data_IF_634070505435
#
_entry.id   IF_634070505435
#
_cell.length_a   1.000
_cell.length_b   1.000
_cell.length_c   1.000
_cell.angle_alpha   90.00
_cell.angle_beta   90.00
_cell.angle_gamma   90.00
#
_symmetry.space_group_name_H-M   'P 1'
#
loop_
_entity.id
_entity.type
_entity.pdbx_description
1 polymer ?
#
# COMPACT_ATOMS: atom_id res chain seq x y z
N UNK A 1 15.59 -0.07 10.64
CA UNK A 1 14.77 -0.29 9.93
C UNK A 1 13.58 -1.26 10.91
N UNK A 2 12.53 -0.43 11.06
CA UNK A 2 11.26 -0.95 11.85
C UNK A 2 11.29 -2.08 12.36
N UNK A 3 11.12 -2.95 11.36
CA UNK A 3 10.78 -4.42 11.33
C UNK A 3 12.12 -5.32 11.46
N UNK A 4 13.47 -5.02 11.48
CA UNK A 4 14.35 -5.43 12.21
C UNK A 4 14.80 -4.92 13.73
N UNK A 5 14.62 -3.97 13.89
CA UNK A 5 14.85 -3.31 15.12
C UNK A 5 13.97 -4.46 16.39
N UNK A 6 12.47 -4.13 15.88
CA UNK A 6 11.78 -4.69 16.80
C UNK A 6 12.15 -6.57 17.15
N UNK A 7 12.65 -6.97 16.22
CA UNK A 7 13.28 -8.35 16.48
C UNK A 7 14.13 -8.56 17.44
N UNK A 8 14.72 -7.76 17.85
CA UNK A 8 16.09 -7.51 18.56
C UNK A 8 15.73 -6.92 19.67
N UNK A 9 14.89 -6.06 19.86
CA UNK A 9 14.25 -5.02 21.06
C UNK A 9 12.66 -5.19 21.08
N UNK A 10 12.04 -5.76 21.52
CA UNK A 10 10.48 -5.24 21.52
C UNK A 10 10.23 -4.25 22.05
N UNK A 11 10.80 -3.19 23.49
CA UNK A 11 11.05 -2.01 23.71
C UNK A 11 11.41 -0.90 22.49
N UNK A 12 12.24 -1.45 21.85
CA UNK A 12 12.26 -0.30 20.61
C UNK A 12 11.30 0.17 20.08
N UNK A 13 10.58 -0.88 19.53
CA UNK A 13 8.90 -0.72 19.24
C UNK A 13 8.06 0.51 19.63
N UNK A 14 8.53 0.45 21.04
CA UNK A 14 7.93 1.96 21.88
C UNK A 14 8.36 3.17 21.15
N UNK A 15 9.38 3.50 20.65
CA UNK A 15 10.57 4.30 20.83
C UNK A 15 9.68 5.21 19.64
N UNK A 16 9.37 6.47 19.68
CA UNK A 16 8.72 7.39 18.81
C UNK A 16 9.46 7.24 17.56
N UNK A 17 10.73 6.56 17.48
CA UNK A 17 11.23 6.69 15.45
C UNK A 17 10.59 5.34 15.34
N UNK A 18 10.11 4.64 15.78
CA UNK A 18 9.92 3.29 15.57
C UNK A 18 8.32 3.02 15.52
N UNK A 19 7.46 4.06 16.34
CA UNK A 19 6.22 3.83 16.44
C UNK A 19 5.31 4.67 15.14
N UNK A 20 5.94 5.38 15.08
CA UNK A 20 5.70 6.40 13.28
C UNK A 20 6.97 6.48 12.57
N UNK A 21 7.22 5.51 12.32
CA UNK A 21 8.05 5.65 11.51
C UNK A 21 8.04 5.95 9.65
N UNK A 22 8.85 6.54 9.33
CA UNK A 22 8.74 7.02 7.74
C UNK A 22 8.57 5.94 6.62
N UNK A 23 8.09 6.04 5.56
CA UNK A 23 8.18 5.39 4.76
C UNK A 23 10.06 5.21 4.23
N UNK A 24 10.64 3.68 4.03
CA UNK A 24 11.72 3.63 3.27
C UNK A 24 12.13 4.02 2.58
N UNK A 25 13.25 4.40 1.43
CA UNK A 25 13.31 4.54 -0.02
C UNK A 25 12.36 3.66 -0.72
N UNK A 26 12.31 2.52 -0.83
CA UNK A 26 11.58 1.51 -1.43
C UNK A 26 10.06 1.70 -1.34
N UNK A 27 9.69 2.07 -0.15
CA UNK A 27 8.30 2.56 0.39
C UNK A 27 7.62 3.71 -1.09
N UNK A 28 8.47 4.64 -0.69
CA UNK A 28 8.56 5.68 -1.72
C UNK A 28 8.60 5.78 -3.21
N UNK A 29 9.35 4.59 -3.46
CA UNK A 29 8.99 4.07 -5.23
C UNK A 29 7.95 3.15 -5.35
N UNK A 30 7.46 2.40 -3.99
CA UNK A 30 6.59 1.81 -4.26
C UNK A 30 4.94 3.08 -4.22
N UNK A 31 5.05 3.71 -4.04
CA UNK A 31 4.38 5.10 -4.06
C UNK A 31 4.30 5.78 -5.26
N UNK A 32 5.61 5.88 -5.44
CA UNK A 32 5.20 6.79 -6.64
C UNK A 32 4.79 6.26 -8.21
N UNK A 33 4.82 4.52 -7.96
CA UNK A 33 4.18 3.25 -9.10
C UNK A 33 2.83 3.54 -9.19
N UNK A 34 2.36 3.51 -7.39
CA UNK A 34 0.70 3.35 -7.05
C UNK A 34 -0.10 4.97 -7.80
N UNK A 35 0.79 6.21 -7.45
CA UNK A 35 0.31 7.19 -8.06
C UNK A 35 0.28 7.40 -9.66
N UNK A 36 1.22 6.59 -10.59
CA UNK A 36 0.49 6.56 -11.80
C UNK A 36 -0.54 5.63 -12.00
N UNK A 37 -0.08 5.06 -11.66
CA UNK A 37 -1.69 3.61 -11.68
C UNK A 37 -3.19 4.19 -11.85
N UNK A 38 -2.67 5.27 -10.57
CA UNK A 38 -3.96 5.66 -9.81
C UNK A 38 -3.96 6.58 -10.70
N UNK A 39 -3.31 7.28 -11.32
CA UNK A 39 -3.63 8.69 -12.53
C UNK A 39 -3.85 8.13 -13.23
N UNK A 40 -3.82 7.06 -13.79
CA UNK A 40 -4.12 6.40 -15.19
C UNK A 40 -5.54 6.07 -15.20
N UNK A 41 -6.20 5.46 -13.69
CA UNK A 41 -7.64 4.99 -13.79
C UNK A 41 -8.50 6.21 -13.62
N UNK A 42 -8.01 7.22 -13.72
CA UNK A 42 -9.09 8.38 -13.08
C UNK A 42 -9.43 9.27 -11.74
N UNK A 43 -9.35 7.95 -10.95
CA UNK A 43 -9.46 7.65 -9.43
C UNK A 43 -9.39 9.14 -8.74
N UNK A 44 -8.49 9.84 -9.25
CA UNK A 44 -8.68 11.13 -8.36
C UNK A 44 -9.72 12.55 -8.86
N UNK A 45 -10.40 12.24 -10.03
CA UNK A 45 -11.32 12.79 -10.13
C UNK A 45 -12.73 12.57 -9.63
N UNK A 46 -12.85 11.55 -9.28
CA UNK A 46 -13.99 10.90 -8.61
C UNK A 46 -14.10 10.93 -6.82
N UNK A 47 -12.49 10.87 -6.17
CA UNK A 47 -12.31 11.10 -4.72
C UNK A 47 -12.38 12.71 -4.18
N UNK A 48 -13.42 13.21 -3.24
CA UNK A 48 -13.08 13.67 -2.49
C UNK A 48 -12.89 13.67 -1.53
N UNK A 49 -12.28 13.26 -0.87
CA UNK A 49 -11.70 12.63 0.70
C UNK A 49 -11.37 11.28 0.67
N UNK A 50 -9.80 11.65 0.98
CA UNK A 50 -9.16 10.51 1.52
C UNK A 50 -8.87 10.48 2.89
N UNK A 51 -9.43 9.43 3.47
CA UNK A 51 -9.20 9.00 5.04
C UNK A 51 -8.09 8.54 5.44
N UNK A 52 -7.30 8.24 6.20
CA UNK A 52 -5.80 7.82 6.51
C UNK A 52 -5.92 7.33 7.79
N UNK A 53 -4.44 6.71 8.47
CA UNK A 53 -4.75 6.72 10.02
C UNK A 53 -3.67 7.57 10.24
N UNK A 54 -3.32 8.70 11.40
CA UNK A 54 -2.71 9.69 11.96
C UNK A 54 -1.16 8.77 11.68
N UNK A 55 -0.65 7.88 11.31
CA UNK A 55 0.81 7.22 11.27
C UNK A 55 1.56 8.49 9.98
N UNK A 56 2.72 8.37 10.31
CA UNK A 56 3.89 8.85 9.18
C UNK A 56 3.53 8.43 8.09
N UNK A 57 3.56 7.07 7.99
CA UNK A 57 3.99 6.10 7.08
C UNK A 57 2.66 6.28 5.83
N UNK A 58 1.88 6.11 6.78
CA UNK A 58 0.33 6.47 6.25
C UNK A 58 -0.09 7.36 5.49
N UNK A 59 0.35 8.51 6.06
CA UNK A 59 0.18 10.06 5.41
C UNK A 59 1.09 10.45 4.46
N UNK A 60 2.11 9.74 4.44
CA UNK A 60 3.29 9.52 3.55
C UNK A 60 2.72 9.25 1.94
N UNK A 61 1.88 8.39 2.39
CA UNK A 61 1.90 7.84 1.56
C UNK A 61 0.15 7.91 0.68
N UNK A 62 -0.36 8.29 1.72
CA UNK A 62 -1.61 9.28 1.41
C UNK A 62 -1.19 10.11 0.25
N UNK A 63 -0.04 10.67 0.94
CA UNK A 63 -0.34 12.64 0.28
C UNK A 63 0.91 12.35 -1.28
N UNK A 64 1.64 11.28 -1.28
CA UNK A 64 2.45 10.80 -2.57
C UNK A 64 1.85 10.28 -3.64
N UNK A 65 0.86 9.51 -3.10
CA UNK A 65 -0.66 8.89 -4.12
C UNK A 65 -1.47 9.64 -4.49
N UNK A 66 -2.36 10.52 -3.31
CA UNK A 66 -3.65 11.92 -3.85
C UNK A 66 -2.87 13.01 -3.89
N UNK A 67 -1.99 13.31 -3.43
CA UNK A 67 -1.64 14.95 -3.36
C UNK A 67 -1.13 15.19 -4.45
N UNK A 68 -1.16 16.77 -4.30
CA UNK A 68 -0.65 17.59 -5.87
C UNK A 68 0.52 17.59 -5.68
N UNK A 69 1.32 17.31 -6.82
CA UNK A 69 2.48 18.37 -6.81
C UNK A 69 2.95 19.50 -7.48
N UNK A 70 3.03 20.90 -6.72
CA UNK A 70 3.00 21.77 -7.13
C UNK A 70 4.30 22.27 -8.11
N UNK A 71 4.42 22.10 -9.10
CA UNK A 71 4.58 22.88 -10.18
C UNK A 71 4.65 22.72 -11.69
N UNK A 72 3.03 22.42 -11.85
CA UNK A 72 2.37 22.92 -13.00
C UNK A 72 1.36 23.91 -12.63
N UNK A 73 1.35 25.21 -12.99
CA UNK A 73 -0.19 25.96 -13.20
C UNK A 73 -1.07 25.71 -14.10
N UNK A 74 -1.03 23.79 -14.83
CA UNK A 74 -2.19 23.37 -15.49
C UNK A 74 -3.31 22.74 -14.17
N UNK A 75 -3.96 23.68 -14.33
CA UNK A 75 -5.55 23.67 -13.91
C UNK A 75 -6.32 22.40 -14.23
N UNK A 76 -6.96 22.05 -12.93
CA UNK A 76 -7.61 20.85 -13.03
C UNK A 76 -7.78 19.67 -12.27
N UNK A 77 -7.08 19.34 -11.42
CA UNK A 77 -7.07 17.77 -10.97
C UNK A 77 -7.23 17.98 -10.03
N UNK A 78 -8.54 17.85 -9.69
CA UNK A 78 -8.83 17.87 -8.33
C UNK A 78 -8.66 17.09 -6.96
N UNK A 79 -7.16 17.29 -6.44
CA UNK A 79 -7.13 16.52 -5.52
C UNK A 79 -7.79 16.77 -4.14
N UNK A 80 -8.08 15.11 -3.72
CA UNK A 80 -9.03 15.20 -2.74
C UNK A 80 -8.27 15.35 -1.46
N UNK A 81 -9.34 16.35 -0.93
CA UNK A 81 -8.87 16.25 0.55
C UNK A 81 -8.43 14.91 1.46
N UNK A 82 -7.43 15.27 2.47
CA UNK A 82 -6.90 14.33 3.66
C UNK A 82 -7.18 14.64 4.75
N UNK A 83 -7.81 13.44 5.67
CA UNK A 83 -8.17 13.43 6.63
C UNK A 83 -7.34 12.34 7.34
N UNK A 84 -6.98 12.51 8.49
CA UNK A 84 -5.88 11.74 9.57
C UNK A 84 -7.41 11.48 10.69
N UNK A 85 -7.42 10.36 10.74
CA UNK A 85 -8.55 9.65 11.94
C UNK A 85 -7.77 8.50 12.60
N UNK A 86 -7.82 9.06 14.26
CA UNK A 86 -7.67 8.07 15.16
C UNK A 86 -8.44 6.35 15.11
N UNK A 87 -9.32 6.46 14.57
CA UNK A 87 -9.99 5.00 14.63
C UNK A 87 -9.53 4.38 13.15
N UNK A 88 -8.69 4.89 12.53
CA UNK A 88 -7.72 4.21 11.21
C UNK A 88 -6.51 3.92 11.89
N UNK A 89 -5.83 4.43 13.36
CA UNK A 89 -4.77 3.71 13.32
C UNK A 89 -4.30 2.13 13.64
N UNK A 90 -3.61 1.88 13.47
CA UNK A 90 -3.19 0.37 13.72
C UNK A 90 -3.34 -0.20 15.07
N UNK A 91 -3.50 -1.32 14.88
CA UNK A 91 -3.50 -2.45 16.26
C UNK A 91 -2.39 -2.32 16.88
N UNK A 92 -1.87 -1.49 17.87
CA UNK A 92 -0.97 -2.05 18.96
C UNK A 92 -1.17 -3.74 19.73
N UNK A 93 -0.53 -4.18 19.05
CA UNK A 93 -0.59 -5.61 19.70
C UNK A 93 -0.14 -5.52 21.06
N UNK A 94 -1.05 -5.55 22.24
CA UNK A 94 -1.90 -5.36 23.68
C UNK A 94 -1.37 -6.64 23.98
N UNK A 95 -0.14 -7.20 23.84
CA UNK A 95 -0.58 -9.11 24.68
C UNK A 95 1.35 -9.61 24.17
N UNK A 96 1.40 -10.36 24.93
CA UNK A 96 2.67 -11.42 25.15
C UNK A 96 2.35 -12.83 24.61
N UNK A 97 1.10 -12.86 23.46
CA UNK A 97 1.36 -14.07 23.16
C UNK A 97 0.36 -14.27 21.86
N UNK A 98 1.46 -14.24 21.00
CA UNK A 98 1.20 -14.16 19.54
C UNK A 98 0.40 -15.66 19.19
N UNK A 99 -0.67 -15.67 19.81
CA UNK A 99 -1.79 -17.20 19.85
C UNK A 99 -2.25 -17.62 18.26
N UNK A 100 -1.85 -16.83 17.45
CA UNK A 100 -2.44 -16.78 16.03
C UNK A 100 -1.39 -17.89 14.99
N UNK A 101 -0.59 -17.93 15.51
CA UNK A 101 0.27 -18.97 14.47
C UNK A 101 1.37 -19.80 15.41
N UNK A 102 1.02 -20.90 15.14
CA UNK A 102 1.21 -22.34 15.45
C UNK A 102 2.43 -22.87 14.50
N UNK A 103 3.67 -23.05 15.30
CA UNK A 103 4.85 -23.17 14.43
C UNK A 103 4.09 -24.99 13.94
N UNK A 104 3.77 -26.01 15.02
CA UNK A 104 3.76 -27.27 14.88
C UNK A 104 2.60 -27.33 13.89
N UNK A 105 1.72 -26.46 13.71
CA UNK A 105 1.02 -26.27 12.36
C UNK A 105 1.04 -26.31 11.04
N UNK A 106 2.17 -26.62 10.60
CA UNK A 106 2.75 -26.08 9.04
C UNK A 106 1.35 -26.61 7.89
N UNK A 107 1.18 -25.78 7.06
CA UNK A 107 0.43 -26.49 5.84
C UNK A 107 1.81 -27.54 5.46
N UNK A 108 0.80 -28.39 4.68
CA UNK A 108 1.30 -29.52 3.65
C UNK A 108 2.34 -28.73 2.95
N UNK A 109 3.22 -29.23 1.90
CA UNK A 109 4.03 -28.87 0.77
C UNK A 109 3.38 -28.78 -0.42
N UNK A 110 1.71 -29.70 -0.21
CA UNK A 110 0.82 -29.83 -1.28
C UNK A 110 0.00 -28.31 -0.97
N UNK A 111 -0.29 -28.11 0.02
CA UNK A 111 -1.43 -27.46 0.27
C UNK A 111 -0.49 -25.49 -0.14
N UNK A 112 0.35 -25.27 0.24
CA UNK A 112 1.05 -24.47 -0.26
C UNK A 112 1.59 -24.23 -1.92
N UNK A 113 1.70 -25.68 -2.02
CA UNK A 113 1.28 -25.45 -3.72
C UNK A 113 0.20 -25.15 -4.58
N UNK A 114 -0.45 -25.60 -4.43
CA UNK A 114 -1.87 -25.63 -4.61
C UNK A 114 -1.76 -23.78 -4.57
N UNK A 115 -1.75 -23.08 -3.07
CA UNK A 115 -2.23 -21.86 -3.13
C UNK A 115 -0.95 -20.93 -3.96
N UNK A 116 -0.16 -21.37 -3.75
CA UNK A 116 0.99 -20.82 -4.94
C UNK A 116 0.56 -20.75 -6.33
N UNK A 117 0.28 -21.72 -6.90
CA UNK A 117 -0.78 -21.89 -8.07
C UNK A 117 -2.01 -21.41 -8.16
N UNK A 118 -2.72 -21.49 -7.31
CA UNK A 118 -3.77 -20.22 -7.26
C UNK A 118 -3.54 -19.02 -7.32
N UNK A 119 -2.70 -18.45 -6.67
CA UNK A 119 -1.80 -17.08 -6.66
C UNK A 119 -1.21 -16.89 -8.10
N UNK A 120 -0.35 -17.42 -8.60
CA UNK A 120 0.24 -17.30 -10.01
C UNK A 120 -1.03 -17.12 -11.01
N UNK A 121 -2.14 -18.08 -10.78
CA UNK A 121 -3.19 -18.17 -11.66
C UNK A 121 -4.16 -16.63 -11.64
N UNK A 122 -4.17 -16.34 -10.54
CA UNK A 122 -4.83 -15.08 -10.50
C UNK A 122 -4.16 -14.03 -10.57
N UNK A 123 -2.54 -14.08 -10.41
CA UNK A 123 -1.66 -12.92 -11.17
C UNK A 123 -1.40 -12.70 -12.63
N UNK A 124 -1.72 -14.07 -13.04
CA UNK A 124 -1.59 -14.70 -14.81
C UNK A 124 -3.43 -13.77 -15.13
N UNK A 125 -4.27 -13.79 -14.39
CA UNK A 125 -5.52 -13.21 -15.10
C UNK A 125 -5.51 -11.72 -15.10
N UNK A 126 -5.03 -11.39 -14.11
CA UNK A 126 -4.60 -9.61 -14.12
C UNK A 126 -3.64 -9.36 -14.88
N UNK A 127 -2.71 -9.87 -15.19
CA UNK A 127 -1.81 -9.35 -16.92
C UNK A 127 -2.50 -10.00 -17.84
N UNK A 128 -3.42 -10.51 -18.35
CA UNK A 128 -3.96 -10.49 -19.57
C UNK A 128 -5.12 -9.44 -19.72
N UNK A 129 -5.81 -9.25 -18.76
CA UNK A 129 -7.14 -8.00 -18.59
C UNK A 129 -6.57 -6.64 -18.92
N UNK A 130 -5.11 -6.62 -18.64
CA UNK A 130 -4.65 -5.26 -18.63
C UNK A 130 -3.60 -4.69 -20.28
N UNK A 131 -3.63 -6.41 -20.88
CA UNK A 131 -2.83 -6.24 -22.12
C UNK A 131 -3.81 -6.25 -23.19
N UNK A 132 -4.94 -6.98 -23.28
CA UNK A 132 -5.93 -6.63 -24.10
C UNK A 132 -6.94 -5.46 -23.86
N UNK A 133 -6.78 -4.85 -23.11
CA UNK A 133 -7.19 -3.54 -22.94
C UNK A 133 -6.44 -2.03 -23.22
N UNK A 134 -5.06 -2.34 -24.09
CA UNK A 134 -3.75 -1.93 -24.55
C UNK A 134 -4.22 -2.17 -25.84
N UNK A 135 -4.86 -3.12 -26.77
CA UNK A 135 -4.36 -3.40 -28.11
C UNK A 135 -5.79 -2.48 -29.23
N UNK A 136 -6.50 -2.05 -28.32
CA UNK A 136 -7.87 -1.26 -28.88
C UNK A 136 -7.10 -0.01 -29.46
N UNK A 137 -6.06 0.19 -29.22
CA UNK A 137 -5.87 1.77 -29.88
C UNK A 137 -5.03 1.54 -30.91
N UNK A 138 -5.59 1.28 -32.70
CA UNK A 138 -4.68 0.87 -33.30
C UNK A 138 -5.80 2.10 -34.46
N UNK A 139 -4.71 3.38 -34.32
CA UNK A 139 -4.57 4.09 -35.84
C UNK A 139 -5.68 4.44 -36.68
N UNK A 140 -6.48 5.33 -36.65
CA UNK A 140 -7.07 6.47 -37.54
C UNK A 140 -6.16 7.47 -37.44
N UNK A 141 -5.86 8.12 -38.24
CA UNK A 141 -5.56 8.40 -39.79
C UNK A 141 -4.10 8.88 -40.13
#
# INVERSE_FOLDING_TARGET
>A
MHNVEGDINREALLSPHLFDAELSPLGLCQVGKLRKDVHASGLLKRIELVITSPLYRTMQTAFGVFGSTESNEDAGVNCPKIMAVELCRDRMMDGEEDSMWNPDFRESEEEMAARMAMDKARARDCYCESWNNASTYSIQT
#
